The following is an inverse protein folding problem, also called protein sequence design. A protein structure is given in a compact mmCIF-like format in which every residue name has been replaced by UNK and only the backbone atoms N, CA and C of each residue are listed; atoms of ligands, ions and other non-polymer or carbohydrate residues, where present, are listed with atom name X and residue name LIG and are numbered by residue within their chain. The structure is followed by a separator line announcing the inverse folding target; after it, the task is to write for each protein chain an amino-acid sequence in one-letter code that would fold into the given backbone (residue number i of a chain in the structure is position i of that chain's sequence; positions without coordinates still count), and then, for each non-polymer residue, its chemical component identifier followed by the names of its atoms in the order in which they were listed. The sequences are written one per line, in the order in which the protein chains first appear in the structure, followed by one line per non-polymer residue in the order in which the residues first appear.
data_IF_418550749325
#
_entry.id   IF_418550749325
#
_cell.length_a   1.000
_cell.length_b   1.000
_cell.length_c   1.000
_cell.angle_alpha   90.00
_cell.angle_beta   90.00
_cell.angle_gamma   90.00
#
_symmetry.space_group_name_H-M   'P 1'
#
loop_
_entity.id
_entity.type
_entity.pdbx_description
1 polymer ?
#
# COMPACT_ATOMS: atom_id res chain seq x y z
N UNK A 1 -21.73 8.25 9.59
CA UNK A 1 -20.91 8.65 8.27
C UNK A 1 -19.27 7.60 8.80
N UNK A 2 -18.28 7.35 8.07
CA UNK A 2 -17.57 6.96 7.96
C UNK A 2 -16.72 7.64 8.88
N UNK A 3 -15.60 7.82 9.74
CA UNK A 3 -14.38 8.61 10.02
C UNK A 3 -13.04 8.64 9.13
N UNK A 4 -12.77 9.68 8.97
CA UNK A 4 -11.69 9.56 7.48
C UNK A 4 -10.26 10.36 8.22
N UNK A 5 -9.41 9.71 8.56
CA UNK A 5 -8.35 10.08 8.63
C UNK A 5 -7.32 10.12 8.18
N UNK A 6 -6.42 11.36 7.70
CA UNK A 6 -5.23 11.84 6.76
C UNK A 6 -3.81 11.79 7.71
N UNK A 7 -3.41 10.28 8.18
CA UNK A 7 -2.74 10.18 8.70
C UNK A 7 -1.45 8.95 7.80
N UNK A 8 -2.04 8.47 7.01
CA UNK A 8 -1.38 7.08 6.42
C UNK A 8 0.11 7.34 6.08
N UNK A 9 1.11 6.29 5.99
CA UNK A 9 2.46 6.38 4.82
C UNK A 9 2.39 5.59 4.16
N UNK A 10 3.95 5.60 3.53
CA UNK A 10 4.23 4.56 2.70
C UNK A 10 3.38 4.48 1.32
N UNK A 11 3.52 3.63 0.05
CA UNK A 11 3.13 3.79 -1.17
C UNK A 11 1.96 3.61 -1.17
N UNK A 12 0.44 2.70 -0.30
CA UNK A 12 -0.57 2.83 -0.04
C UNK A 12 -1.31 4.42 -0.60
N UNK A 13 -2.26 4.34 -1.25
CA UNK A 13 -3.44 5.02 -0.80
C UNK A 13 -4.13 5.67 -0.12
N UNK A 14 -4.77 4.82 0.28
CA UNK A 14 -6.08 4.33 1.13
C UNK A 14 -6.08 3.26 1.30
N UNK A 15 -7.27 3.21 2.94
CA UNK A 15 -7.15 1.64 3.38
C UNK A 15 -8.79 1.96 4.29
N UNK A 16 -9.92 0.71 3.93
CA UNK A 16 -10.90 0.88 4.42
C UNK A 16 -10.70 0.06 5.52
N UNK A 17 -11.10 0.86 6.76
CA UNK A 17 -10.87 -0.23 8.26
C UNK A 17 -12.34 -0.61 8.46
N UNK A 18 -12.77 -1.71 7.68
CA UNK A 18 -14.15 -2.48 8.45
C UNK A 18 -15.01 -2.20 9.01
N UNK A 19 -14.46 -2.65 10.41
CA UNK A 19 -14.71 -2.77 12.02
C UNK A 19 -15.16 -1.87 12.30
N UNK A 20 -13.79 -0.57 11.93
CA UNK A 20 -13.70 0.80 13.17
C UNK A 20 -15.12 1.55 12.14
N UNK A 21 -15.63 1.55 10.88
CA UNK A 21 -15.58 2.46 10.18
C UNK A 21 -15.20 3.41 9.52
N UNK A 22 -13.79 3.15 9.46
CA UNK A 22 -12.84 3.97 8.95
C UNK A 22 -12.07 4.28 7.79
N UNK A 23 -12.12 5.29 6.99
CA UNK A 23 -11.11 5.50 5.67
C UNK A 23 -9.84 6.05 6.03
N UNK A 24 -8.97 5.40 5.88
CA UNK A 24 -7.60 5.75 6.56
C UNK A 24 -7.21 6.28 4.76
N UNK A 25 -6.38 7.47 4.80
CA UNK A 25 -5.93 8.18 3.64
C UNK A 25 -4.07 8.53 3.57
N UNK A 26 -3.76 8.28 2.58
CA UNK A 26 -1.85 8.61 2.61
C UNK A 26 -1.65 10.51 2.57
N UNK A 27 -1.27 10.87 3.37
CA UNK A 27 -1.39 12.37 3.62
C UNK A 27 -0.63 13.11 2.34
N UNK A 28 0.65 12.48 2.07
CA UNK A 28 1.46 13.46 1.24
C UNK A 28 0.78 12.96 -0.36
N UNK A 29 0.32 11.93 -0.40
CA UNK A 29 -0.33 11.28 -1.42
C UNK A 29 -1.50 12.09 -1.99
N UNK A 30 -1.87 12.50 -1.18
CA UNK A 30 -3.34 13.14 -1.15
C UNK A 30 -3.47 14.56 -1.22
N UNK A 31 -2.53 15.30 -0.74
CA UNK A 31 -1.93 16.31 -0.96
C UNK A 31 -1.45 16.35 -2.44
N UNK A 32 -0.66 15.69 -2.82
CA UNK A 32 -0.18 16.08 -4.59
C UNK A 32 -1.63 15.32 -5.19
N UNK A 33 -2.66 14.75 -5.24
CA UNK A 33 -3.13 14.33 -5.97
C UNK A 33 -5.20 14.40 -5.76
N UNK A 34 -5.08 15.48 -4.92
CA UNK A 34 -6.79 15.69 -4.55
C UNK A 34 -7.51 15.01 -5.25
N UNK A 35 -7.55 15.40 -6.99
CA UNK A 35 -8.77 15.14 -7.50
C UNK A 35 -8.82 13.76 -7.77
N UNK A 36 -7.27 12.58 -8.26
CA UNK A 36 -7.98 11.00 -8.31
C UNK A 36 -8.02 10.98 -7.01
N UNK A 37 -7.98 11.16 -6.03
CA UNK A 37 -8.79 10.84 -5.04
C UNK A 37 -9.54 10.99 -4.45
N UNK A 38 -10.48 11.96 -4.66
CA UNK A 38 -11.98 12.06 -4.99
C UNK A 38 -12.87 11.42 -5.94
N UNK A 39 -12.19 11.07 -6.87
CA UNK A 39 -12.30 10.58 -8.23
C UNK A 39 -12.59 9.07 -8.46
N UNK A 40 -11.25 8.60 -7.08
CA UNK A 40 -11.00 7.32 -7.43
C UNK A 40 -10.80 6.45 -6.38
N UNK A 41 -10.07 6.74 -5.31
CA UNK A 41 -9.61 6.66 -4.10
C UNK A 41 -10.72 6.47 -2.74
N UNK A 42 -11.24 7.72 -2.47
CA UNK A 42 -12.41 7.55 -1.78
C UNK A 42 -13.22 6.92 -1.87
N UNK A 43 -13.63 6.40 -3.51
CA UNK A 43 -14.93 6.04 -3.84
C UNK A 43 -14.81 4.38 -3.55
N UNK A 44 -13.33 4.16 -3.88
CA UNK A 44 -12.80 2.79 -3.53
C UNK A 44 -12.73 2.30 -2.08
N UNK A 45 -12.11 2.88 -1.43
CA UNK A 45 -12.30 2.20 -0.20
C UNK A 45 -13.77 2.50 0.76
N UNK A 46 -14.25 3.99 0.11
CA UNK A 46 -15.98 3.77 0.40
C UNK A 46 -17.04 2.71 0.28
N UNK A 47 -16.34 2.28 -0.83
CA UNK A 47 -17.13 1.10 -1.44
C UNK A 47 -17.06 -0.21 -0.79
N UNK A 48 -15.88 0.16 0.20
CA UNK A 48 -15.36 -1.62 1.19
C UNK A 48 -16.17 -1.40 2.11
N UNK A 49 -16.64 0.24 2.95
CA UNK A 49 -17.00 0.32 3.74
C UNK A 49 -18.67 -0.09 3.95
N UNK A 50 -19.83 0.47 2.54
CA UNK A 50 -20.72 0.39 2.12
C UNK A 50 -21.05 -1.74 1.89
N UNK A 51 -19.65 -1.86 1.34
CA UNK A 51 -19.89 -3.99 0.95
C UNK A 51 -19.99 -4.04 2.37
N UNK A 52 -19.52 -3.82 3.19
CA UNK A 52 -19.33 -4.41 4.19
C UNK A 52 -20.45 -4.28 5.81
N UNK A 53 -21.13 -3.04 5.30
CA UNK A 53 -22.10 -2.51 5.94
C UNK A 53 -23.79 -3.24 5.40
N UNK A 54 -23.70 -3.81 4.22
CA UNK A 54 -24.52 -4.21 3.44
C UNK A 54 -24.75 -5.41 3.48
N UNK A 55 -23.63 -6.12 2.70
CA UNK A 55 -23.24 -7.61 2.60
C UNK A 55 -22.87 -8.11 3.71
N UNK A 56 -22.00 -7.80 4.38
CA UNK A 56 -21.21 -8.47 5.63
C UNK A 56 -19.99 -9.22 5.31
N UNK A 57 -19.57 -10.39 5.19
CA UNK A 57 -18.39 -10.60 5.50
C UNK A 57 -18.70 -11.66 3.79
N UNK A 58 -18.05 -11.13 2.72
CA UNK A 58 -17.78 -11.06 1.49
C UNK A 58 -16.21 -11.34 0.73
N UNK A 59 -16.11 -12.06 -0.23
CA UNK A 59 -14.82 -11.83 -1.10
C UNK A 59 -14.44 -10.32 -1.45
N UNK A 60 -13.23 -9.68 -0.90
CA UNK A 60 -12.50 -8.49 -1.21
C UNK A 60 -13.02 -8.51 -2.85
N UNK A 61 -13.63 -6.85 -3.16
CA UNK A 61 -12.98 -6.59 -4.72
C UNK A 61 -14.15 -7.99 -5.33
N UNK A 62 -15.12 -8.41 -4.96
CA UNK A 62 -16.03 -9.56 -5.34
C UNK A 62 -17.06 -8.96 -6.13
N UNK A 63 -18.13 -9.59 -6.44
CA UNK A 63 -19.43 -9.33 -6.88
C UNK A 63 -20.41 -8.45 -6.38
N UNK A 64 -20.49 -8.12 -4.92
CA UNK A 64 -21.10 -6.79 -4.22
C UNK A 64 -20.64 -5.56 -4.11
N UNK A 65 -18.81 -5.87 -3.80
CA UNK A 65 -18.04 -4.71 -4.44
C UNK A 65 -18.32 -3.74 -5.48
N UNK A 66 -17.95 -4.72 -6.67
CA UNK A 66 -17.96 -4.47 -8.05
C UNK A 66 -19.36 -3.73 -8.34
N UNK A 67 -20.46 -4.37 -7.61
CA UNK A 67 -21.31 -3.88 -7.89
C UNK A 67 -22.04 -2.32 -7.20
N UNK A 68 -21.29 -2.04 -6.07
CA UNK A 68 -21.32 -0.75 -5.17
C UNK A 68 -20.52 -0.09 -6.10
N UNK A 69 -19.19 0.25 -6.74
CA UNK A 69 -18.64 0.68 -7.47
C UNK A 69 -19.38 1.27 -8.77
N UNK A 70 -19.76 -0.03 -9.86
CA UNK A 70 -20.45 0.78 -10.89
C UNK A 70 -22.01 1.26 -10.04
N UNK A 71 -22.50 0.64 -9.30
CA UNK A 71 -23.88 1.32 -9.50
C UNK A 71 -24.33 2.42 -8.80
N UNK A 72 -23.50 2.58 -7.11
CA UNK A 72 -23.40 3.76 -6.81
C UNK A 72 -22.70 4.26 -6.99
N UNK A 73 -21.00 4.11 -7.53
CA UNK A 73 -20.25 5.63 -7.50
C UNK A 73 -20.20 5.59 -9.07
N UNK A 74 -20.57 4.92 -10.06
CA UNK A 74 -20.83 5.05 -11.14
C UNK A 74 -19.07 4.87 -11.89
N UNK A 75 -18.86 4.54 -11.22
CA UNK A 75 -16.82 4.25 -11.17
C UNK A 75 -16.52 2.43 -11.75
N UNK A 76 -15.66 2.77 -12.92
CA UNK A 76 -15.02 1.19 -12.79
C UNK A 76 -14.55 0.67 -11.85
N UNK A 77 -14.79 -0.91 -11.74
CA UNK A 77 -14.33 -1.33 -10.60
C UNK A 77 -12.87 -2.21 -10.66
N UNK A 78 -11.76 -1.00 -10.59
CA UNK A 78 -10.84 -0.87 -10.89
C UNK A 78 -9.78 -1.70 -9.62
N UNK A 79 -9.07 -1.89 -9.46
CA UNK A 79 -8.18 -2.73 -8.35
C UNK A 79 -7.10 -1.92 -7.61
N UNK A 80 -6.24 -1.40 -9.07
CA UNK A 80 -5.35 -0.30 -8.55
C UNK A 80 -5.81 0.69 -9.23
N UNK A 81 -5.24 1.62 -8.79
CA UNK A 81 -4.82 3.48 -9.16
C UNK A 81 -3.61 3.51 -9.79
N UNK A 82 -2.66 4.24 -11.20
CA UNK A 82 -1.66 4.42 -10.86
C UNK A 82 -1.37 5.92 -10.52
N UNK A 83 -0.89 5.90 -10.15
CA UNK A 83 -0.02 7.28 -9.54
C UNK A 83 1.29 7.55 -9.01
N UNK A 84 2.30 8.54 -8.64
CA UNK A 84 3.73 8.69 -8.94
C UNK A 84 3.44 8.63 -7.65
N UNK A 85 4.39 7.61 -6.79
CA UNK A 85 4.58 7.15 -5.66
C UNK A 85 5.95 7.63 -4.48
N UNK A 86 6.97 8.48 -5.86
CA UNK A 86 8.15 8.87 -5.44
C UNK A 86 8.14 9.42 -4.32
N UNK A 87 7.10 10.75 -4.21
CA UNK A 87 7.56 11.37 -2.71
C UNK A 87 7.00 10.61 -1.72
N UNK A 88 6.73 9.40 -2.00
CA UNK A 88 6.74 8.95 -0.33
C UNK A 88 7.36 7.31 -0.55
N UNK A 89 8.04 7.29 -1.21
CA UNK A 89 8.79 6.10 -1.44
C UNK A 89 9.66 6.25 0.35
N UNK A 90 9.64 5.12 0.52
CA UNK A 90 10.85 4.80 1.78
C UNK A 90 12.06 4.40 1.89
N UNK A 91 12.79 4.66 2.97
CA UNK A 91 14.29 4.66 2.54
C UNK A 91 14.43 2.87 2.34
N UNK A 92 15.52 3.28 1.57
CA UNK A 92 16.47 1.82 0.45
C UNK A 92 17.63 1.62 0.95
N UNK A 93 18.56 0.65 1.31
CA UNK A 93 19.40 0.08 1.38
C UNK A 93 19.90 -0.64 0.88
N UNK A 94 21.27 -0.96 0.18
CA UNK A 94 21.90 -1.81 -0.42
C UNK A 94 22.54 -2.96 0.38
N UNK A 95 22.21 -3.79 -0.74
CA UNK A 95 22.75 -4.85 0.05
C UNK A 95 23.12 -5.93 -0.92
N UNK A 96 24.52 -6.63 -0.69
CA UNK A 96 25.56 -7.14 -1.72
C UNK A 96 25.72 -9.12 -1.18
N UNK A 97 25.73 -9.98 -2.94
CA UNK A 97 26.55 -11.08 -2.47
C UNK A 97 27.89 -10.75 -3.39
N UNK A 98 28.59 -11.60 -3.72
CA UNK A 98 29.75 -11.60 -4.62
C UNK A 98 28.94 -11.30 -5.90
N UNK A 99 27.87 -11.31 -6.06
CA UNK A 99 27.15 -11.68 -7.87
C UNK A 99 26.13 -10.55 -8.53
N UNK A 100 25.83 -9.93 -7.26
CA UNK A 100 25.00 -8.33 -7.58
C UNK A 100 24.63 -7.39 -6.47
N UNK A 101 24.24 -6.77 -6.22
CA UNK A 101 23.73 -5.35 -5.21
C UNK A 101 22.35 -5.35 -5.38
N UNK A 102 21.35 -5.77 -4.58
CA UNK A 102 20.03 -5.83 -4.26
C UNK A 102 19.59 -4.40 -2.76
N UNK A 103 18.75 -3.37 -3.30
CA UNK A 103 17.96 -2.55 -2.38
C UNK A 103 17.27 -3.19 -1.66
N UNK A 104 17.15 -3.49 -0.20
CA UNK A 104 16.25 -3.45 0.84
C UNK A 104 15.60 -2.56 1.07
N UNK A 105 14.00 -2.73 1.65
CA UNK A 105 13.34 -1.89 2.04
C UNK A 105 13.80 -1.31 3.27
N UNK A 106 13.57 -0.13 4.17
CA UNK A 106 13.78 -0.17 5.36
C UNK A 106 13.07 -1.60 6.52
N UNK A 107 11.91 -1.57 5.56
CA UNK A 107 11.25 -2.94 6.49
C UNK A 107 12.49 -3.75 6.77
N UNK A 108 12.79 -4.24 5.43
CA UNK A 108 13.68 -5.28 5.23
C UNK A 108 15.32 -5.08 6.13
N UNK A 109 15.80 -3.88 5.96
CA UNK A 109 16.69 -3.05 6.69
C UNK A 109 16.76 -3.62 8.34
N UNK A 110 16.06 -3.31 8.80
CA UNK A 110 15.80 -3.65 10.34
C UNK A 110 15.88 -4.76 10.77
N UNK A 111 14.61 -5.33 10.18
CA UNK A 111 14.55 -6.93 10.44
C UNK A 111 15.94 -7.96 9.98
N UNK A 112 17.06 -7.20 9.54
CA UNK A 112 18.60 -7.88 9.48
C UNK A 112 18.68 -7.28 10.88
N UNK A 113 18.67 -5.74 10.84
CA UNK A 113 19.35 -5.06 12.30
C UNK A 113 19.30 -5.49 13.80
N UNK A 114 17.58 -6.58 13.84
CA UNK A 114 17.26 -7.18 14.49
C UNK A 114 17.37 -8.75 14.58
N UNK A 115 18.14 -8.47 14.01
CA UNK A 115 18.34 -10.48 13.55
C UNK A 115 17.16 -11.19 13.50
N UNK A 116 15.98 -11.17 12.89
CA UNK A 116 14.69 -11.84 12.90
C UNK A 116 14.30 -12.10 11.61
N UNK A 117 15.36 -11.40 10.81
CA UNK A 117 15.25 -12.20 9.32
C UNK A 117 16.94 -12.06 8.46
N UNK A 118 17.02 -13.10 7.97
CA UNK A 118 18.37 -12.87 6.93
C UNK A 118 17.73 -13.17 5.21
N UNK A 119 18.94 -12.13 4.27
CA UNK A 119 18.04 -12.89 3.10
C UNK A 119 19.00 -13.15 2.40
N UNK A 120 18.95 -14.21 1.35
CA UNK A 120 19.99 -15.10 0.32
C UNK A 120 19.42 -14.16 -1.03
N UNK A 121 21.00 -14.61 -2.08
CA UNK A 121 20.76 -14.22 -3.22
C UNK A 121 20.23 -15.41 -3.78
N UNK A 122 18.96 -15.28 -4.66
CA UNK A 122 18.42 -16.35 -5.40
C UNK A 122 19.40 -16.92 -6.78
N UNK A 123 20.50 -16.03 -7.21
CA UNK A 123 21.45 -16.80 -8.28
C UNK A 123 22.46 -17.67 -7.19
N UNK A 124 23.40 -17.08 -6.28
CA UNK A 124 24.25 -17.83 -5.85
C UNK A 124 23.56 -18.53 -4.61
N UNK A 125 22.67 -17.73 -4.00
CA UNK A 125 22.31 -18.84 -2.74
C UNK A 125 23.08 -18.13 -1.21
N UNK A 126 23.99 -17.25 -1.64
CA UNK A 126 24.79 -16.62 -0.35
C UNK A 126 23.92 -15.27 0.11
N UNK A 127 24.32 -15.49 1.52
CA UNK A 127 23.70 -14.21 2.50
C UNK A 127 24.17 -13.05 2.10
N UNK A 128 23.19 -12.23 1.60
CA UNK A 128 23.07 -10.68 1.46
C UNK A 128 24.13 -9.70 2.44
N UNK A 129 25.07 -9.43 2.28
CA UNK A 129 25.59 -8.40 3.20
C UNK A 129 25.03 -7.18 2.93
N UNK A 130 25.27 -6.30 4.24
CA UNK A 130 24.82 -4.98 4.18
C UNK A 130 25.65 -4.12 3.49
N UNK A 131 25.93 -3.15 2.65
CA UNK A 131 27.08 -2.76 1.89
C UNK A 131 27.37 -1.05 2.69
N UNK A 132 26.68 -1.03 3.86
CA UNK A 132 26.68 0.46 4.61
C UNK A 132 26.20 1.84 3.74
N UNK A 133 25.70 1.43 2.81
CA UNK A 133 25.34 2.78 1.76
C UNK A 133 23.34 2.78 2.17
N UNK A 134 22.85 3.62 1.95
CA UNK A 134 21.80 3.86 1.92
C UNK A 134 21.51 4.73 0.32
N UNK A 135 20.49 3.71 -0.12
CA UNK A 135 20.32 4.30 -1.48
C UNK A 135 19.48 5.40 -1.60
N UNK A 136 18.23 5.60 -0.64
CA UNK A 136 17.29 6.67 -1.01
C UNK A 136 16.83 7.27 0.36
#
# INVERSE_FOLDING_TARGET
MPQVDVDMRGKAAGKALLQLNTIKLNKILFAENQQQFIDEVLPHELAHLITHQVFGRVKPHGKEWQYVMVKVFGIKPERTHTMDVSSVQGKTFEYQCGCRSYPLSIRRHNKVLRKESQYSCRSCGVELAFTGKQLS
#
